data_IF_509233479970
#
_entry.id   IF_509233479970
#
_cell.length_a   1.000
_cell.length_b   1.000
_cell.length_c   1.000
_cell.angle_alpha   90.00
_cell.angle_beta   90.00
_cell.angle_gamma   90.00
#
_symmetry.space_group_name_H-M   'P 1'
#
loop_
_entity.id
_entity.type
_entity.pdbx_description
1 polymer ?
#
# COMPACT_ATOMS: atom_id res chain seq x y z
N UNK A 1 7.43 1.67 9.82
CA UNK A 1 6.92 0.82 8.88
C UNK A 1 5.38 1.04 7.98
N UNK A 2 4.56 1.18 9.62
CA UNK A 2 3.14 1.15 9.73
C UNK A 2 2.97 2.00 9.07
N UNK A 3 2.93 3.58 8.70
CA UNK A 3 2.65 4.56 7.77
C UNK A 3 2.50 4.25 6.62
N UNK A 4 3.86 4.18 6.16
CA UNK A 4 3.91 4.05 4.74
C UNK A 4 3.60 2.88 4.03
N UNK A 5 3.28 1.69 4.81
CA UNK A 5 2.89 0.55 4.59
C UNK A 5 1.17 0.81 4.25
N UNK A 6 0.49 1.92 4.81
CA UNK A 6 -0.60 1.97 5.06
C UNK A 6 -1.04 2.83 3.78
N UNK A 7 -0.52 3.50 3.33
CA UNK A 7 -0.50 4.30 2.00
C UNK A 7 -0.16 3.15 0.84
N UNK A 8 1.06 2.65 0.74
CA UNK A 8 0.52 1.54 -0.36
C UNK A 8 -0.37 0.52 -0.11
N UNK A 9 -0.68 0.11 0.91
CA UNK A 9 -2.05 -0.95 1.11
C UNK A 9 -2.93 -0.02 0.43
N UNK A 10 -3.72 1.11 0.86
CA UNK A 10 -4.77 1.77 -0.20
C UNK A 10 -4.16 1.96 -1.12
N UNK A 11 -3.66 2.23 -1.53
CA UNK A 11 -2.80 2.56 -2.75
C UNK A 11 -3.38 0.88 -3.91
N UNK A 12 -2.57 -0.09 -3.02
CA UNK A 12 -3.35 -1.49 -3.68
C UNK A 12 -4.45 -1.30 -4.11
N UNK A 13 -5.36 -1.23 -3.26
CA UNK A 13 -6.88 -1.56 -3.05
C UNK A 13 -7.76 -0.61 -3.95
N UNK A 14 -7.04 0.27 -3.40
CA UNK A 14 -8.44 1.14 -4.63
C UNK A 14 -8.10 1.05 -6.41
N UNK A 15 -6.56 0.55 -6.52
CA UNK A 15 -6.29 0.02 -7.85
C UNK A 15 -6.93 -0.81 -8.06
N UNK A 16 -7.56 -2.03 -7.00
CA UNK A 16 -8.08 -3.29 -7.63
C UNK A 16 -9.15 -3.38 -7.51
N UNK A 17 -10.06 -1.90 -7.41
CA UNK A 17 -10.95 -1.91 -7.51
C UNK A 17 -12.11 -2.24 -6.16
N UNK A 18 -11.43 -1.98 -5.23
CA UNK A 18 -11.64 -2.22 -3.70
C UNK A 18 -11.93 -3.68 -3.11
N UNK A 19 -10.67 -4.43 -4.37
CA UNK A 19 -10.51 -6.01 -3.55
C UNK A 19 -9.93 -6.18 -2.47
N UNK A 20 -10.36 -6.40 -1.64
CA UNK A 20 -9.72 -7.17 -0.48
C UNK A 20 -8.73 -7.85 -0.58
N UNK A 21 -9.46 -9.00 -1.12
CA UNK A 21 -8.33 -10.61 -1.55
C UNK A 21 -6.40 -9.76 -2.52
N UNK A 22 -7.02 -8.73 -2.95
CA UNK A 22 -5.52 -8.59 -3.64
C UNK A 22 -4.68 -7.57 -2.78
N UNK A 23 -5.59 -6.97 -1.63
CA UNK A 23 -4.64 -6.75 -0.69
C UNK A 23 -4.27 -7.25 0.23
N UNK A 24 -4.49 -8.28 0.59
CA UNK A 24 -4.60 -9.35 1.47
C UNK A 24 -2.89 -10.24 0.84
N UNK A 25 -2.78 -10.41 -0.45
CA UNK A 25 -2.76 -11.44 -1.63
C UNK A 25 -1.17 -10.52 -1.36
N UNK A 26 -1.08 -9.39 -1.74
CA UNK A 26 0.05 -8.30 -1.48
C UNK A 26 0.88 -8.38 0.05
N UNK A 27 0.32 -8.74 0.86
CA UNK A 27 0.22 -8.36 2.75
C UNK A 27 1.13 -10.37 2.44
N UNK A 28 0.45 -10.89 2.09
CA UNK A 28 1.00 -12.32 2.42
C UNK A 28 2.43 -12.42 1.33
N UNK A 29 2.84 -12.11 0.44
CA UNK A 29 3.22 -12.08 -0.52
C UNK A 29 4.57 -11.29 0.38
N UNK A 30 4.73 -10.09 0.97
CA UNK A 30 5.66 -9.51 1.64
C UNK A 30 5.75 -10.09 2.44
N UNK A 31 5.17 -10.82 3.29
CA UNK A 31 5.35 -11.45 5.00
C UNK A 31 6.27 -12.94 4.25
N UNK A 32 5.47 -13.44 3.35
CA UNK A 32 6.66 -14.74 2.63
C UNK A 32 8.00 -14.16 2.74
N UNK A 33 7.67 -13.57 1.43
CA UNK A 33 8.90 -12.95 0.73
C UNK A 33 9.77 -12.08 1.45
N UNK A 34 9.55 -11.10 1.95
CA UNK A 34 10.48 -10.32 2.83
C UNK A 34 10.90 -10.96 4.06
N UNK A 35 9.72 -10.80 4.84
CA UNK A 35 9.65 -11.40 5.93
C UNK A 35 10.45 -12.59 6.28
N UNK A 36 9.95 -13.77 5.80
CA UNK A 36 10.56 -15.28 5.93
C UNK A 36 11.51 -15.75 5.30
N UNK A 37 11.59 -15.15 4.31
CA UNK A 37 12.66 -15.52 3.20
C UNK A 37 13.96 -14.74 3.43
N UNK A 38 13.42 -13.38 2.94
CA UNK A 38 14.82 -12.67 2.66
C UNK A 38 15.73 -12.02 4.39
N UNK A 39 14.67 -11.85 4.73
CA UNK A 39 15.31 -10.66 6.21
C UNK A 39 16.16 -12.02 6.96
N UNK A 40 16.05 -13.48 7.28
CA UNK A 40 16.51 -14.51 7.96
C UNK A 40 18.25 -14.64 7.31
N UNK A 41 18.16 -14.20 5.96
CA UNK A 41 19.54 -14.28 4.96
C UNK A 41 20.49 -13.48 5.79
N UNK A 42 20.46 -12.41 6.88
CA UNK A 42 21.17 -11.45 7.18
C UNK A 42 21.52 -11.69 8.70
N UNK A 43 22.13 -11.46 9.59
CA UNK A 43 22.42 -11.85 11.00
C UNK A 43 23.44 -10.63 11.48
N UNK A 44 23.25 -10.17 12.72
CA UNK A 44 24.09 -9.08 13.33
C UNK A 44 24.43 -7.96 12.82
N UNK A 45 25.62 -7.03 12.53
CA UNK A 45 25.46 -5.75 11.98
C UNK A 45 24.34 -5.28 10.41
N UNK A 46 24.47 -6.32 9.95
CA UNK A 46 24.01 -6.11 8.73
C UNK A 46 22.47 -6.11 8.94
N UNK A 47 21.79 -7.15 9.72
CA UNK A 47 20.42 -7.19 10.03
C UNK A 47 20.08 -5.47 10.31
N UNK A 48 20.88 -5.01 10.97
CA UNK A 48 20.65 -3.34 11.24
C UNK A 48 20.95 -2.77 10.14
N UNK A 49 21.30 -2.55 9.23
CA UNK A 49 21.82 -2.23 7.87
C UNK A 49 20.42 -2.42 7.15
N UNK A 50 20.22 -3.76 6.86
CA UNK A 50 19.16 -4.32 6.61
C UNK A 50 18.22 -3.37 7.01
N UNK A 51 17.66 -3.59 8.30
CA UNK A 51 16.62 -2.95 8.64
C UNK A 51 16.32 -0.92 8.22
N UNK A 52 16.78 -0.78 7.98
CA UNK A 52 17.39 1.20 7.65
C UNK A 52 17.37 0.88 6.03
N UNK A 53 17.63 0.12 4.92
CA UNK A 53 17.50 -0.29 4.02
C UNK A 53 16.30 -0.12 3.55
N UNK A 54 15.79 -1.15 4.27
CA UNK A 54 14.04 -1.73 4.41
C UNK A 54 13.20 -0.36 4.58
N UNK A 55 13.55 0.42 5.68
CA UNK A 55 12.65 1.82 5.76
C UNK A 55 13.25 2.73 5.03
N UNK A 56 13.80 2.91 4.26
CA UNK A 56 14.17 3.88 3.11
C UNK A 56 13.38 3.62 2.05
N UNK A 57 13.68 1.71 2.03
CA UNK A 57 12.32 1.48 0.41
C UNK A 57 11.09 1.66 0.55
N UNK A 58 10.42 1.53 1.73
CA UNK A 58 8.98 1.59 2.38
C UNK A 58 8.82 3.15 2.07
N UNK A 59 9.70 3.86 2.66
CA UNK A 59 9.53 5.61 2.35
C UNK A 59 8.84 6.22 1.26
N UNK A 60 10.68 5.53 0.03
CA UNK A 60 11.01 6.33 -1.05
C UNK A 60 9.07 5.77 -1.95
N UNK A 61 9.27 4.20 -1.33
CA UNK A 61 7.88 4.01 -2.71
C UNK A 61 6.17 4.68 -2.00
N UNK A 62 6.59 4.87 -0.71
CA UNK A 62 5.18 5.45 -0.47
C UNK A 62 5.27 6.94 -0.70
N UNK A 63 6.24 7.80 -0.86
CA UNK A 63 6.67 9.11 -1.40
C UNK A 63 6.16 8.91 -3.20
N UNK A 64 6.29 8.06 -3.50
CA UNK A 64 6.04 7.70 -5.44
C UNK A 64 4.82 7.58 -5.33
N UNK A 65 4.34 6.70 -4.73
CA UNK A 65 2.90 6.81 -4.73
C UNK A 65 2.02 7.83 -4.69
N UNK A 66 2.31 8.76 -3.55
CA UNK A 66 1.85 9.94 -3.15
C UNK A 66 2.09 10.81 -4.67
N UNK A 67 3.09 10.82 -5.23
CA UNK A 67 3.34 11.92 -6.46
C UNK A 67 2.74 11.25 -7.48
N UNK A 68 2.57 10.11 -7.30
CA UNK A 68 1.89 9.69 -8.94
C UNK A 68 0.77 9.47 -8.51
N UNK A 69 0.08 9.09 -7.78
CA UNK A 69 -1.61 8.76 -7.98
C UNK A 69 -2.46 10.18 -7.11
N UNK A 70 -1.68 11.22 -6.68
CA UNK A 70 -2.08 12.66 -6.18
C UNK A 70 -3.35 12.19 -5.08
N UNK A 71 -3.35 13.18 -4.50
CA UNK A 71 -4.08 12.79 -3.20
C UNK A 71 -5.24 12.51 -3.73
N UNK A 72 -5.89 12.80 -4.49
CA UNK A 72 -7.46 12.51 -4.76
C UNK A 72 -7.70 11.43 -5.12
N UNK A 73 -6.80 10.04 -5.58
CA UNK A 73 -7.14 9.09 -6.16
C UNK A 73 -6.83 7.69 -4.57
N UNK A 74 -6.23 8.80 -3.51
CA UNK A 74 -6.26 8.25 -2.01
C UNK A 74 -7.57 7.77 -1.24
N UNK A 75 -8.47 9.01 -1.71
CA UNK A 75 -9.80 9.08 -1.48
C UNK A 75 -10.44 8.11 -2.08
N UNK A 76 -11.81 7.38 -1.49
CA UNK A 76 -12.68 7.08 -2.48
C UNK A 76 -13.56 7.82 -2.39
N UNK A 77 -14.51 7.87 -3.85
CA UNK A 77 -15.21 8.33 -4.40
C UNK A 77 -16.60 8.33 -3.72
N UNK A 78 -17.14 9.10 -3.41
CA UNK A 78 -18.68 8.73 -2.91
C UNK A 78 -19.53 8.18 -4.08
N UNK A 79 -20.48 6.88 -3.91
CA UNK A 79 -21.52 6.46 -4.71
C UNK A 79 -22.26 7.29 -4.98
N UNK A 80 -22.45 7.82 -6.60
CA UNK A 80 -23.62 8.40 -7.03
C UNK A 80 -24.92 8.52 -6.40
N UNK A 81 -25.31 10.11 -5.69
CA UNK A 81 -26.64 9.93 -5.06
C UNK A 81 -27.48 9.32 -5.58
N UNK A 82 -28.60 8.16 -5.14
CA UNK A 82 -29.32 7.15 -6.01
C UNK A 82 -30.75 8.38 -6.48
N UNK A 83 -30.66 9.98 -5.27
CA UNK A 83 -31.63 10.67 -5.60
C UNK A 83 -31.44 11.40 -6.99
N UNK A 84 -30.23 11.86 -7.18
CA UNK A 84 -29.88 12.07 -8.05
C UNK A 84 -30.26 12.14 -9.50
N UNK A 85 -29.90 10.90 -9.55
CA UNK A 85 -30.14 9.76 -10.78
C UNK A 85 -31.98 9.95 -11.27
N UNK A 86 -32.65 10.14 -10.29
CA UNK A 86 -34.04 9.91 -10.22
C UNK A 86 -34.98 11.49 -10.45
N UNK A 87 -34.50 12.42 -10.52
CA UNK A 87 -35.33 14.03 -10.77
C UNK A 87 -35.29 14.23 -12.15
N UNK A 88 -36.22 14.03 -12.93
CA UNK A 88 -36.83 14.47 -14.38
C UNK A 88 -36.29 15.98 -14.40
N UNK A 89 -35.83 16.24 -15.70
CA UNK A 89 -35.18 17.20 -16.19
C UNK A 89 -36.74 18.18 -17.26
#
# INVERSE_FOLDING_TARGET
>A
MTLAGSVIRTWVFNNAAGSALMAMLFHAVLNTFAGSFFFPMFSGPDQLRLWWLNALVWWTVAIAVILVAGPARLTRRPAPDPAAVSAPG
#
